data_IF_942552747592
#
_entry.id   IF_942552747592
#
_cell.length_a   1.000
_cell.length_b   1.000
_cell.length_c   1.000
_cell.angle_alpha   90.00
_cell.angle_beta   90.00
_cell.angle_gamma   90.00
#
_symmetry.space_group_name_H-M   'P 1'
#
loop_
_entity.id
_entity.type
_entity.pdbx_description
1 polymer ?
#
# COMPACT_ATOMS: atom_id res chain seq x y z
N UNK A 1 17.94 54.11 -44.80
CA UNK A 1 16.50 53.73 -45.11
C UNK A 1 15.74 53.31 -43.98
N UNK A 2 14.83 53.75 -43.55
CA UNK A 2 13.80 54.37 -42.06
C UNK A 2 12.99 53.78 -42.42
N UNK A 3 12.51 52.68 -41.37
CA UNK A 3 11.33 52.33 -40.90
C UNK A 3 9.58 52.07 -41.32
N UNK A 4 9.12 51.14 -41.55
CA UNK A 4 8.10 50.75 -40.43
C UNK A 4 7.66 50.04 -40.11
N UNK A 5 7.57 49.48 -38.64
CA UNK A 5 6.36 48.34 -38.03
C UNK A 5 4.88 49.25 -37.95
N UNK A 6 3.62 48.30 -38.63
CA UNK A 6 2.53 49.34 -38.53
C UNK A 6 2.14 48.06 -37.23
N UNK A 7 1.34 48.90 -36.08
CA UNK A 7 0.73 48.18 -35.34
C UNK A 7 -0.78 48.81 -36.07
N UNK A 8 -1.92 48.38 -35.73
CA UNK A 8 -3.52 48.59 -36.01
C UNK A 8 -4.20 48.24 -34.78
N UNK A 9 -4.65 49.08 -34.07
CA UNK A 9 -5.73 48.85 -33.18
C UNK A 9 -7.49 48.54 -33.84
N UNK A 10 -7.73 47.98 -33.37
CA UNK A 10 -9.63 47.84 -34.15
C UNK A 10 -10.16 47.95 -32.05
N UNK A 11 -10.89 49.46 -32.71
CA UNK A 11 -12.06 49.72 -31.23
C UNK A 11 -13.12 50.52 -31.67
N UNK A 12 -14.17 49.59 -31.32
CA UNK A 12 -15.64 50.30 -31.31
C UNK A 12 -16.55 49.64 -32.34
N UNK A 13 -17.87 49.82 -32.62
CA UNK A 13 -18.73 50.29 -30.90
C UNK A 13 -19.71 49.16 -30.80
N UNK A 14 -20.43 49.15 -29.26
CA UNK A 14 -21.46 48.45 -28.27
C UNK A 14 -22.77 49.39 -29.08
N UNK A 15 -23.72 48.42 -29.74
CA UNK A 15 -25.37 48.86 -29.10
C UNK A 15 -25.87 47.48 -28.32
N UNK A 16 -26.72 48.18 -27.10
CA UNK A 16 -27.55 47.66 -26.33
C UNK A 16 -28.76 46.81 -26.86
N UNK A 17 -30.18 45.86 -26.38
CA UNK A 17 -29.67 45.33 -25.10
C UNK A 17 -30.77 44.08 -25.14
N UNK A 18 -30.55 43.05 -24.96
CA UNK A 18 -32.16 42.14 -24.32
C UNK A 18 -32.58 41.93 -22.99
N UNK A 19 -32.88 42.49 -21.98
CA UNK A 19 -32.53 41.57 -20.72
C UNK A 19 -34.31 40.51 -20.98
N UNK A 20 -33.70 39.45 -20.38
CA UNK A 20 -34.08 38.26 -20.01
C UNK A 20 -34.21 38.04 -18.61
N UNK A 21 -35.03 37.90 -17.91
CA UNK A 21 -35.40 37.74 -16.69
C UNK A 21 -35.98 36.15 -16.30
N UNK A 22 -34.99 34.95 -16.30
CA UNK A 22 -35.78 34.09 -16.23
C UNK A 22 -35.02 33.73 -14.78
N UNK A 23 -35.27 34.04 -13.71
CA UNK A 23 -35.30 33.38 -12.28
C UNK A 23 -36.01 32.08 -11.92
N UNK A 24 -35.56 31.10 -12.71
CA UNK A 24 -35.79 29.46 -12.51
C UNK A 24 -34.81 29.64 -11.11
N UNK A 25 -35.33 30.01 -9.57
CA UNK A 25 -35.46 29.06 -8.09
C UNK A 25 -35.12 27.93 -8.29
N UNK A 26 -34.50 26.72 -9.06
CA UNK A 26 -33.81 25.83 -8.61
C UNK A 26 -33.95 25.78 -6.99
N UNK A 27 -34.98 24.80 -6.58
CA UNK A 27 -34.66 24.41 -4.92
C UNK A 27 -33.34 23.97 -4.89
N UNK A 28 -32.40 24.28 -4.70
CA UNK A 28 -31.34 23.66 -4.19
C UNK A 28 -32.02 22.67 -2.72
N UNK A 29 -32.62 21.65 -3.07
CA UNK A 29 -32.57 20.36 -2.53
C UNK A 29 -31.78 19.36 -3.30
N UNK A 30 -30.66 20.26 -3.78
CA UNK A 30 -29.10 18.95 -3.21
C UNK A 30 -29.16 18.38 -2.17
N UNK A 31 -29.77 17.43 -1.62
CA UNK A 31 -29.43 16.85 -0.68
C UNK A 31 -27.99 16.12 -1.56
N UNK A 32 -27.28 16.63 -0.98
CA UNK A 32 -25.57 15.67 -1.04
C UNK A 32 -26.09 14.59 -0.32
N UNK A 33 -26.10 13.39 -1.27
CA UNK A 33 -26.00 11.83 -0.62
C UNK A 33 -25.29 11.71 0.25
N UNK A 34 -25.32 11.35 1.24
CA UNK A 34 -24.09 10.75 2.13
C UNK A 34 -23.36 10.05 1.04
N UNK A 35 -22.12 10.78 1.34
CA UNK A 35 -21.04 9.36 0.17
C UNK A 35 -21.01 8.61 1.25
N UNK A 36 -21.47 7.50 0.45
CA UNK A 36 -20.93 6.30 1.59
C UNK A 36 -19.09 6.64 1.21
N UNK A 37 -18.63 5.96 2.52
CA UNK A 37 -17.48 6.47 2.79
C UNK A 37 -16.70 5.05 1.96
N UNK A 38 -15.66 5.39 1.51
CA UNK A 38 -15.22 4.05 0.71
C UNK A 38 -14.46 3.14 1.89
N UNK A 39 -14.62 2.00 1.56
CA UNK A 39 -14.67 1.22 2.47
C UNK A 39 -13.26 1.35 3.66
N UNK A 40 -12.41 2.06 3.15
CA UNK A 40 -10.94 2.46 3.44
C UNK A 40 -11.40 3.40 4.55
N UNK A 41 -12.16 4.56 4.02
CA UNK A 41 -12.24 5.71 5.28
C UNK A 41 -13.24 4.85 5.96
N UNK A 42 -14.30 4.26 6.00
CA UNK A 42 -15.00 3.58 6.72
C UNK A 42 -13.99 3.11 7.92
N UNK A 43 -12.87 2.57 7.77
CA UNK A 43 -12.38 1.22 8.28
C UNK A 43 -11.16 2.53 9.05
N UNK A 44 -10.71 3.12 8.75
CA UNK A 44 -9.78 4.06 8.93
C UNK A 44 -10.99 5.22 10.32
N UNK A 45 -12.25 5.22 10.42
CA UNK A 45 -13.13 6.38 11.00
C UNK A 45 -13.61 5.30 12.17
N UNK A 46 -13.89 4.06 11.80
CA UNK A 46 -13.86 3.00 13.10
C UNK A 46 -12.83 2.91 13.82
N UNK A 47 -11.37 2.74 13.40
CA UNK A 47 -10.06 2.69 14.26
C UNK A 47 -9.80 3.79 15.17
N UNK A 48 -9.89 5.51 14.52
CA UNK A 48 -9.93 5.99 15.07
C UNK A 48 -10.65 6.50 16.40
N UNK A 49 -12.31 6.24 15.73
CA UNK A 49 -13.44 6.25 17.18
C UNK A 49 -13.19 5.54 18.16
N UNK A 50 -12.69 4.51 18.47
CA UNK A 50 -11.85 3.24 19.12
C UNK A 50 -10.97 3.63 19.68
N UNK A 51 -9.89 4.39 19.17
CA UNK A 51 -8.71 4.95 19.82
C UNK A 51 -9.54 6.08 20.80
N UNK A 52 -10.19 6.80 20.45
CA UNK A 52 -10.63 8.00 21.09
C UNK A 52 -11.24 7.77 22.12
N UNK A 53 -12.00 6.91 22.08
CA UNK A 53 -12.70 6.29 23.39
C UNK A 53 -11.83 5.27 24.10
N UNK A 54 -10.60 5.50 24.13
CA UNK A 54 -9.93 4.69 25.05
C UNK A 54 -10.02 3.14 25.98
N UNK A 55 -11.17 2.64 24.51
CA UNK A 55 -11.75 1.07 25.27
C UNK A 55 -10.39 0.26 25.20
N UNK A 56 -9.17 0.56 25.07
CA UNK A 56 -8.11 -0.90 24.62
C UNK A 56 -7.77 -1.62 25.53
N UNK A 57 -8.08 -3.07 24.83
CA UNK A 57 -7.79 -4.13 26.07
C UNK A 57 -6.47 -4.54 25.17
N UNK A 58 -5.70 -5.47 26.47
CA UNK A 58 -4.43 -6.75 25.84
C UNK A 58 -5.31 -7.84 25.69
N UNK A 59 -6.34 -8.16 26.26
CA UNK A 59 -7.01 -9.39 25.66
C UNK A 59 -8.35 -9.26 25.85
N UNK A 60 -9.02 -9.94 24.61
CA UNK A 60 -10.32 -9.82 24.50
C UNK A 60 -10.96 -11.19 24.98
N UNK A 61 -11.91 -11.02 25.59
CA UNK A 61 -13.32 -12.31 26.61
C UNK A 61 -14.34 -12.04 26.20
N UNK A 62 -14.30 -13.25 26.41
CA UNK A 62 -16.26 -13.30 26.37
C UNK A 62 -16.99 -11.99 26.60
N UNK A 63 -16.73 -11.90 28.17
CA UNK A 63 -17.29 -10.62 28.46
C UNK A 63 -17.04 -9.28 27.76
N UNK A 64 -15.57 -9.11 27.42
CA UNK A 64 -15.08 -8.17 27.26
C UNK A 64 -16.13 -7.69 25.78
N UNK A 65 -15.93 -8.57 25.12
CA UNK A 65 -16.39 -8.51 23.43
C UNK A 65 -18.12 -7.64 23.34
N UNK A 66 -19.06 -8.24 24.41
CA UNK A 66 -19.93 -7.64 24.69
C UNK A 66 -20.18 -6.02 25.04
N UNK A 67 -19.39 -5.53 25.38
CA UNK A 67 -18.89 -4.05 25.50
C UNK A 67 -18.22 -3.04 24.47
N UNK A 68 -18.32 -3.80 23.39
CA UNK A 68 -18.32 -3.30 21.61
C UNK A 68 -18.89 -1.39 22.22
N UNK A 69 -18.38 -0.66 21.19
CA UNK A 69 -16.76 -0.19 20.28
C UNK A 69 -15.74 -0.75 21.39
N UNK A 70 -14.76 -1.89 20.80
CA UNK A 70 -13.57 -1.97 21.69
C UNK A 70 -12.16 -1.89 20.91
N UNK A 71 -10.89 -1.56 21.26
CA UNK A 71 -9.57 -2.21 20.50
C UNK A 71 -8.79 -3.18 21.41
N UNK A 72 -8.74 -3.94 20.93
CA UNK A 72 -7.78 -5.02 21.18
C UNK A 72 -6.24 -4.73 20.59
N UNK A 73 -5.17 -4.08 21.61
CA UNK A 73 -3.91 -3.24 21.49
C UNK A 73 -3.20 -4.66 21.61
N UNK A 74 -1.73 -4.55 21.04
CA UNK A 74 -0.25 -5.02 21.06
C UNK A 74 0.72 -4.62 20.64
N UNK A 75 1.49 -3.65 21.38
CA UNK A 75 2.91 -3.99 20.64
C UNK A 75 3.85 -4.74 20.39
N UNK A 76 4.54 -4.23 19.48
CA UNK A 76 5.50 -5.22 18.79
C UNK A 76 6.65 -3.91 18.17
N UNK A 77 7.76 -4.40 18.74
CA UNK A 77 9.08 -3.55 18.06
C UNK A 77 8.49 -1.69 18.28
N UNK A 78 7.77 -1.29 19.19
CA UNK A 78 7.48 -0.14 19.44
C UNK A 78 6.54 0.81 18.99
N UNK A 79 5.64 -0.11 18.10
CA UNK A 79 4.83 0.08 17.21
C UNK A 79 3.37 -0.76 17.56
N UNK A 80 2.31 0.31 18.01
CA UNK A 80 0.90 -0.35 18.58
C UNK A 80 0.04 -0.52 17.75
N UNK A 81 -0.22 -2.08 17.67
CA UNK A 81 -1.34 -2.11 16.95
C UNK A 81 -2.87 -2.14 17.27
N UNK A 82 -3.55 -1.99 16.69
CA UNK A 82 -4.87 -1.72 17.44
C UNK A 82 -5.62 -2.72 16.54
N UNK A 83 -6.72 -4.00 16.88
CA UNK A 83 -7.74 -4.70 16.19
C UNK A 83 -8.72 -4.01 17.02
N UNK A 84 -9.66 -3.12 16.10
CA UNK A 84 -11.08 -2.30 16.54
C UNK A 84 -12.16 -3.31 16.34
N UNK A 85 -12.92 -3.92 17.43
CA UNK A 85 -14.21 -4.44 17.40
C UNK A 85 -15.43 -3.49 17.35
N UNK A 86 -16.65 -3.27 15.88
CA UNK A 86 -17.43 -2.65 15.79
C UNK A 86 -18.91 -3.06 16.27
N UNK A 87 -19.08 -4.22 16.03
CA UNK A 87 -20.42 -4.77 16.08
C UNK A 87 -20.07 -6.10 16.30
N UNK A 88 -20.80 -7.00 17.35
CA UNK A 88 -20.98 -8.48 17.62
C UNK A 88 -22.26 -8.49 17.60
N UNK A 89 -22.78 -9.73 17.42
CA UNK A 89 -23.89 -10.57 17.88
C UNK A 89 -24.42 -11.60 17.71
N UNK A 90 -25.28 -12.26 18.69
CA UNK A 90 -25.39 -13.63 18.88
C UNK A 90 -25.24 -14.44 17.99
N UNK A 91 -24.74 -15.92 17.95
CA UNK A 91 -25.01 -16.96 16.73
C UNK A 91 -24.76 -18.38 17.59
N UNK A 92 -25.59 -19.50 17.06
CA UNK A 92 -25.44 -20.64 17.77
C UNK A 92 -24.50 -21.25 19.01
N UNK A 93 -23.02 -20.54 18.21
CA UNK A 93 -21.63 -21.12 18.50
C UNK A 93 -20.94 -19.96 19.44
N UNK A 94 -22.01 -18.97 19.82
CA UNK A 94 -21.08 -18.12 20.14
C UNK A 94 -21.24 -16.77 19.82
N UNK A 95 -20.60 -15.91 19.05
CA UNK A 95 -21.00 -14.72 18.70
C UNK A 95 -20.04 -14.45 17.10
N UNK A 96 -20.65 -13.75 16.55
CA UNK A 96 -20.23 -13.23 15.61
C UNK A 96 -19.56 -11.83 15.58
N UNK A 97 -18.48 -10.81 15.23
CA UNK A 97 -18.05 -10.12 15.32
C UNK A 97 -17.46 -9.18 13.80
N UNK A 98 -17.66 -8.28 13.54
CA UNK A 98 -16.66 -7.36 12.52
C UNK A 98 -15.76 -7.02 13.47
N UNK A 99 -14.40 -6.73 12.85
CA UNK A 99 -13.14 -6.33 13.05
C UNK A 99 -12.49 -5.52 12.06
N UNK A 100 -11.80 -4.97 12.26
CA UNK A 100 -10.85 -3.40 11.50
C UNK A 100 -9.70 -3.53 12.33
N UNK A 101 -8.45 -3.10 11.12
CA UNK A 101 -7.25 -2.89 11.87
C UNK A 101 -7.07 -1.64 10.42
N UNK A 102 -6.05 -0.30 10.83
CA UNK A 102 -5.09 0.43 10.13
C UNK A 102 -3.58 0.02 10.13
N UNK A 103 -2.81 -0.26 9.30
CA UNK A 103 -1.47 -0.77 9.36
C UNK A 103 -0.45 0.48 8.71
N UNK A 104 0.33 1.01 9.48
CA UNK A 104 1.12 1.88 9.19
C UNK A 104 1.70 1.39 7.84
N UNK A 105 1.92 1.15 6.72
CA UNK A 105 3.12 0.92 6.21
C UNK A 105 3.95 1.93 6.00
N UNK A 106 5.55 1.11 6.34
CA UNK A 106 6.51 2.56 6.69
C UNK A 106 6.96 3.29 5.24
N UNK A 107 7.17 4.68 5.62
CA UNK A 107 7.07 5.82 4.38
C UNK A 107 5.98 6.25 3.64
N UNK A 108 4.86 5.66 4.31
CA UNK A 108 3.57 6.12 3.83
C UNK A 108 3.13 6.78 4.19
N UNK A 109 2.08 7.99 4.04
CA UNK A 109 1.46 8.87 4.80
C UNK A 109 -0.22 8.32 4.98
N UNK A 110 -0.72 7.49 4.52
CA UNK A 110 -1.75 6.84 4.45
C UNK A 110 -1.66 5.31 4.86
N UNK A 111 -2.17 5.13 6.30
CA UNK A 111 -2.20 3.41 6.41
C UNK A 111 -3.27 2.71 5.34
N UNK A 112 -2.54 1.88 5.46
CA UNK A 112 -3.21 0.43 4.50
C UNK A 112 -4.74 -0.15 5.42
N UNK A 113 -5.68 -0.25 5.33
CA UNK A 113 -6.50 -0.70 5.94
C UNK A 113 -7.38 -2.17 5.71
N UNK A 114 -7.18 -3.05 6.80
CA UNK A 114 -8.09 -4.06 6.52
C UNK A 114 -9.36 -4.62 7.24
N UNK A 115 -10.35 -5.25 7.38
CA UNK A 115 -11.39 -6.18 7.65
C UNK A 115 -11.81 -7.23 7.48
N UNK A 116 -12.52 -7.50 8.75
CA UNK A 116 -13.06 -9.13 9.18
C UNK A 116 -13.94 -8.46 9.43
N UNK A 117 -14.98 -9.99 8.61
CA UNK A 117 -17.13 -9.68 8.84
C UNK A 117 -16.89 -11.30 9.25
N UNK A 118 -18.03 -11.35 10.02
CA UNK A 118 -18.55 -12.29 10.86
C UNK A 118 -17.62 -13.15 11.00
N UNK A 119 -16.68 -12.39 11.81
CA UNK A 119 -15.75 -13.39 12.65
C UNK A 119 -16.13 -13.89 13.74
N UNK A 120 -16.03 -15.30 14.00
CA UNK A 120 -16.44 -16.26 15.04
C UNK A 120 -15.75 -15.85 16.73
N UNK A 121 -16.57 -16.02 17.53
CA UNK A 121 -16.08 -16.03 18.55
C UNK A 121 -16.86 -16.84 19.62
N UNK A 122 -15.83 -18.03 19.87
CA UNK A 122 -16.51 -18.95 20.33
C UNK A 122 -16.22 -19.22 22.07
N UNK A 123 -16.41 -20.69 22.52
CA UNK A 123 -15.62 -21.33 23.82
C UNK A 123 -13.90 -21.24 24.00
N UNK A 124 -13.57 -21.30 22.95
CA UNK A 124 -12.21 -21.40 23.21
C UNK A 124 -11.67 -19.87 22.44
N UNK A 125 -12.42 -18.44 21.92
CA UNK A 125 -12.24 -17.58 21.72
C UNK A 125 -11.90 -17.12 20.36
N UNK A 126 -11.07 -16.43 19.37
CA UNK A 126 -10.81 -16.19 18.42
C UNK A 126 -10.09 -17.61 17.38
N UNK A 127 -8.99 -17.59 18.17
CA UNK A 127 -8.17 -18.68 17.50
C UNK A 127 -8.70 -20.12 16.94
N UNK A 128 -9.58 -20.77 17.67
CA UNK A 128 -10.08 -22.28 17.29
C UNK A 128 -11.01 -21.89 16.30
N UNK A 129 -11.62 -20.79 15.46
CA UNK A 129 -11.81 -20.82 14.24
C UNK A 129 -11.22 -20.76 12.91
N UNK A 130 -10.95 -21.49 11.94
CA UNK A 130 -10.17 -21.64 11.12
C UNK A 130 -9.80 -20.09 9.93
N UNK A 131 -10.66 -19.10 10.32
CA UNK A 131 -10.34 -18.17 9.04
C UNK A 131 -10.80 -16.81 10.13
N UNK A 132 -9.73 -16.22 10.94
CA UNK A 132 -9.52 -14.71 11.60
C UNK A 132 -8.72 -13.98 11.17
N UNK A 133 -9.01 -13.66 9.80
CA UNK A 133 -8.29 -12.71 8.97
C UNK A 133 -9.07 -11.64 8.67
N UNK A 134 -8.03 -10.48 9.10
CA UNK A 134 -8.44 -8.96 8.38
C UNK A 134 -7.79 -9.20 6.58
N UNK A 135 -8.67 -8.91 5.79
CA UNK A 135 -8.37 -8.91 4.26
C UNK A 135 -8.30 -7.53 4.16
N UNK A 136 -7.41 -6.53 2.97
CA UNK A 136 -7.22 -5.68 2.72
C UNK A 136 -8.60 -4.93 1.85
N UNK A 137 -8.57 -3.74 2.49
CA UNK A 137 -9.97 -2.92 2.29
C UNK A 137 -10.43 -2.99 1.26
N UNK A 138 -8.85 -2.43 0.15
CA UNK A 138 -8.94 -1.75 -1.29
C UNK A 138 -7.47 -1.83 -1.76
N UNK A 139 -7.74 -2.30 -2.87
CA UNK A 139 -6.28 -2.24 -3.86
C UNK A 139 -5.40 -0.88 -3.69
N UNK A 140 -4.26 -1.13 -3.40
CA UNK A 140 -3.14 0.12 -2.73
C UNK A 140 -2.05 0.10 -4.37
N UNK A 141 -2.08 1.14 -4.41
CA UNK A 141 -0.82 1.63 -5.36
C UNK A 141 0.59 2.59 -4.54
N UNK A 142 0.99 2.49 -4.31
CA UNK A 142 2.17 3.20 -3.35
C UNK A 142 3.12 3.49 -3.94
N UNK A 143 3.34 5.22 -4.37
CA UNK A 143 4.74 5.49 -4.92
C UNK A 143 5.66 5.53 -4.14
N UNK A 144 6.89 4.50 -4.25
CA UNK A 144 7.92 4.63 -3.36
C UNK A 144 8.78 5.71 -3.64
N UNK A 145 9.35 6.05 -5.24
CA UNK A 145 9.81 7.51 -5.53
C UNK A 145 9.13 7.50 -7.17
N UNK A 146 9.72 8.22 -7.67
CA UNK A 146 9.05 9.25 -8.97
C UNK A 146 9.12 8.03 -10.13
N UNK A 147 10.27 6.61 -9.99
CA UNK A 147 9.88 5.49 -10.66
C UNK A 147 10.08 4.25 -10.38
N UNK A 148 9.35 4.21 -9.34
CA UNK A 148 8.65 2.65 -8.51
C UNK A 148 7.00 2.79 -7.63
N UNK A 149 6.34 2.34 -8.41
CA UNK A 149 4.89 2.00 -7.16
C UNK A 149 5.19 0.65 -6.69
N UNK A 150 4.72 0.42 -5.57
CA UNK A 150 4.58 -1.16 -4.66
C UNK A 150 3.07 -0.78 -5.02
N UNK A 151 2.40 -1.95 -5.43
CA UNK A 151 1.23 -2.47 -5.48
C UNK A 151 0.47 -3.43 -4.79
N UNK A 152 -0.17 -3.40 -4.03
CA UNK A 152 -1.19 -4.37 -3.17
C UNK A 152 -2.12 -4.78 -3.47
N UNK A 153 -2.41 -5.52 -4.21
CA UNK A 153 -4.39 -6.12 -5.17
C UNK A 153 -4.92 -6.22 -3.32
N UNK A 154 -6.41 -6.42 -3.48
CA UNK A 154 -7.26 -6.35 -2.58
C UNK A 154 -7.97 -7.60 -3.44
N UNK A 155 -7.08 -9.20 -2.89
CA UNK A 155 -7.31 -10.09 -3.46
C UNK A 155 -7.48 -11.30 -2.63
N UNK A 156 -7.12 -10.57 -1.51
CA UNK A 156 -7.60 -11.84 0.03
C UNK A 156 -5.96 -12.49 -0.20
N UNK A 157 -4.64 -12.09 -0.65
CA UNK A 157 -3.41 -12.75 -0.36
C UNK A 157 -2.96 -11.17 0.64
N UNK A 158 -3.68 -10.03 0.83
CA UNK A 158 -3.19 -9.20 1.51
C UNK A 158 -4.32 -9.48 3.25
N UNK A 159 -3.68 -9.78 4.06
CA UNK A 159 -4.58 -9.91 5.43
C UNK A 159 -3.69 -9.62 6.59
N UNK A 160 -4.29 -9.44 7.43
CA UNK A 160 -3.22 -9.20 9.30
C UNK A 160 -4.20 -10.47 9.83
N UNK A 161 -3.56 -11.20 10.69
CA UNK A 161 -3.64 -12.67 11.60
C UNK A 161 -3.59 -11.87 13.37
N UNK A 162 -4.67 -12.41 13.90
CA UNK A 162 -4.82 -11.81 14.87
C UNK A 162 -5.68 -13.01 15.91
N UNK A 163 -5.53 -12.91 16.90
CA UNK A 163 -6.45 -13.59 18.09
C UNK A 163 -7.05 -12.62 19.23
N UNK A 164 -6.98 -12.98 20.47
CA UNK A 164 -7.56 -12.45 21.71
C UNK A 164 -6.55 -11.66 22.34
N UNK A 165 -5.34 -11.94 22.02
CA UNK A 165 -4.10 -10.91 22.62
C UNK A 165 -4.22 -10.37 21.36
N UNK A 166 -4.56 -9.44 20.35
CA UNK A 166 -4.38 -9.10 19.65
C UNK A 166 -3.39 -9.61 18.05
N UNK A 167 -3.08 -8.24 17.48
CA UNK A 167 -2.33 -8.45 16.53
C UNK A 167 -0.96 -9.77 16.24
N UNK A 168 -0.91 -10.37 15.24
CA UNK A 168 0.11 -11.32 15.31
C UNK A 168 1.19 -11.42 14.36
N UNK A 169 -0.03 -10.97 12.77
CA UNK A 169 1.36 -11.00 11.93
C UNK A 169 0.48 -10.25 10.47
N UNK A 170 1.09 -9.80 9.49
CA UNK A 170 0.48 -9.06 8.54
C UNK A 170 1.67 -10.44 7.49
N UNK A 171 0.42 -10.64 6.16
CA UNK A 171 0.50 -11.01 4.51
C UNK A 171 0.81 -9.72 4.07
N UNK A 172 1.95 -9.78 3.02
CA UNK A 172 1.33 -8.90 2.23
C UNK A 172 2.46 -9.42 1.26
N UNK A 173 1.76 -9.26 -0.15
CA UNK A 173 1.52 -9.75 -1.18
C UNK A 173 1.60 -9.15 -2.56
N UNK A 174 2.19 -8.67 -3.36
CA UNK A 174 1.76 -7.50 -3.63
C UNK A 174 3.48 -7.70 -5.20
N UNK A 175 3.20 -6.74 -6.04
CA UNK A 175 4.30 -6.11 -6.55
C UNK A 175 5.10 -4.71 -6.78
N UNK A 176 6.19 -4.48 -7.05
CA UNK A 176 6.71 -3.12 -7.39
C UNK A 176 6.76 -3.17 -8.94
N UNK A 177 6.33 -1.94 -9.25
CA UNK A 177 6.14 -1.84 -10.97
C UNK A 177 7.74 -0.29 -11.12
N UNK A 178 8.27 -0.79 -11.84
CA UNK A 178 8.86 0.32 -12.61
C UNK A 178 8.68 0.58 -13.85
N UNK A 179 9.09 1.84 -13.97
CA UNK A 179 8.61 2.85 -14.77
C UNK A 179 9.30 2.19 -16.23
N UNK A 180 8.86 2.51 -17.25
CA UNK A 180 9.52 2.13 -18.57
C UNK A 180 10.53 3.13 -18.84
N UNK A 181 10.60 4.76 -18.65
CA UNK A 181 11.52 5.24 -19.25
C UNK A 181 12.84 4.75 -18.23
N UNK A 182 12.97 4.05 -16.99
CA UNK A 182 14.02 3.70 -16.41
C UNK A 182 14.31 1.68 -17.02
N UNK A 183 13.39 0.91 -16.90
CA UNK A 183 13.89 -0.58 -17.53
C UNK A 183 12.69 -0.50 -18.33
N UNK A 184 13.44 -1.51 -18.95
CA UNK A 184 11.76 -2.31 -20.12
C UNK A 184 12.22 -3.94 -20.21
N UNK A 185 11.14 -4.06 -20.63
CA UNK A 185 11.19 -5.57 -20.24
C UNK A 185 12.13 -6.42 -21.37
N UNK A 186 13.10 -7.50 -20.87
CA UNK A 186 13.63 -8.35 -22.06
C UNK A 186 12.86 -9.14 -22.95
N UNK A 187 13.38 -8.45 -24.38
CA UNK A 187 12.40 -9.24 -26.11
C UNK A 187 13.09 -10.47 -25.57
N UNK A 188 14.10 -11.15 -25.11
CA UNK A 188 14.43 -12.51 -25.50
C UNK A 188 13.95 -13.42 -24.43
N UNK A 189 13.63 -12.70 -23.48
CA UNK A 189 13.15 -13.51 -21.94
C UNK A 189 12.22 -13.19 -21.45
N UNK A 190 11.39 -12.16 -21.95
CA UNK A 190 10.02 -11.48 -21.32
C UNK A 190 9.46 -11.12 -22.61
N UNK A 191 8.94 -11.34 -23.71
CA UNK A 191 8.52 -11.04 -24.94
C UNK A 191 6.93 -10.72 -24.64
N UNK A 192 6.54 -11.09 -23.33
CA UNK A 192 4.90 -11.30 -23.47
C UNK A 192 4.53 -10.19 -22.47
N UNK A 193 5.71 -9.62 -21.35
CA UNK A 193 5.44 -8.51 -20.36
C UNK A 193 5.57 -7.26 -20.81
N UNK A 194 4.72 -6.70 -20.55
CA UNK A 194 4.45 -5.00 -21.01
C UNK A 194 5.20 -3.93 -19.97
N UNK A 195 5.58 -4.53 -18.81
CA UNK A 195 5.97 -4.14 -17.58
C UNK A 195 7.19 -4.91 -17.19
N UNK A 196 8.45 -4.30 -16.50
CA UNK A 196 9.47 -4.99 -15.53
C UNK A 196 8.58 -4.76 -14.15
N UNK A 197 8.31 -6.00 -13.36
CA UNK A 197 7.92 -5.97 -12.37
C UNK A 197 8.84 -6.58 -11.65
N UNK A 198 8.81 -6.63 -9.79
CA UNK A 198 9.26 -7.28 -8.85
C UNK A 198 8.20 -8.06 -7.77
N UNK A 199 7.85 -9.22 -8.31
CA UNK A 199 7.12 -9.86 -7.41
C UNK A 199 7.47 -9.91 -5.97
N UNK A 200 6.75 -10.21 -5.01
CA UNK A 200 7.06 -10.64 -3.86
C UNK A 200 6.17 -11.21 -2.64
N UNK A 201 6.22 -12.20 -1.74
CA UNK A 201 5.01 -12.59 -0.85
C UNK A 201 6.07 -12.32 0.60
N UNK A 202 5.66 -11.75 1.96
CA UNK A 202 6.11 -12.13 2.86
C UNK A 202 5.27 -12.01 4.01
N UNK A 203 5.08 -13.10 4.97
CA UNK A 203 4.44 -12.76 6.16
C UNK A 203 6.06 -12.23 7.62
N UNK A 204 5.22 -11.26 8.11
CA UNK A 204 6.05 -10.84 9.12
C UNK A 204 5.00 -10.42 10.76
N UNK A 205 6.00 -10.38 11.73
CA UNK A 205 4.97 -9.58 12.84
C UNK A 205 5.54 -8.42 13.32
N UNK A 206 6.61 -7.58 12.56
CA UNK A 206 6.93 -6.53 12.08
C UNK A 206 7.27 -5.64 11.10
N UNK A 207 6.55 -4.88 10.73
CA UNK A 207 5.62 -4.07 9.43
C UNK A 207 7.64 -3.46 9.15
N UNK A 208 8.36 -3.48 10.35
CA UNK A 208 9.57 -2.48 10.11
C UNK A 208 10.80 -3.06 9.95
N UNK A 209 10.19 -4.33 9.71
CA UNK A 209 11.46 -5.26 9.68
C UNK A 209 11.04 -6.48 8.11
N UNK A 210 10.89 -5.75 6.87
CA UNK A 210 10.59 -6.35 6.05
C UNK A 210 12.22 -6.90 5.31
N UNK A 211 12.35 -7.87 4.86
CA UNK A 211 13.41 -8.48 3.96
C UNK A 211 12.79 -9.39 3.30
N UNK A 212 12.32 -9.30 1.96
CA UNK A 212 11.73 -10.39 1.11
C UNK A 212 12.00 -10.73 0.11
N UNK A 213 12.34 -11.98 -0.35
CA UNK A 213 12.89 -12.24 -1.97
C UNK A 213 11.92 -12.32 -3.07
N UNK A 214 12.33 -11.42 -4.17
CA UNK A 214 11.60 -10.78 -5.11
C UNK A 214 11.78 -11.58 -6.28
N UNK A 215 11.05 -12.05 -6.90
CA UNK A 215 11.40 -12.26 -8.59
C UNK A 215 11.41 -10.96 -9.47
N UNK A 216 11.61 -10.58 -10.15
CA UNK A 216 11.83 -9.37 -11.22
C UNK A 216 12.02 -10.23 -12.77
N UNK A 217 10.83 -9.75 -13.57
CA UNK A 217 11.08 -9.66 -15.06
C UNK A 217 12.29 -9.67 -15.32
N UNK A 218 12.74 -10.74 -16.43
CA UNK A 218 14.21 -10.47 -17.18
C UNK A 218 14.15 -8.69 -17.77
N UNK A 219 14.93 -7.59 -17.45
CA UNK A 219 14.91 -6.44 -18.23
C UNK A 219 16.47 -6.08 -18.66
N UNK A 220 16.15 -5.13 -19.63
CA UNK A 220 16.94 -4.12 -19.70
C UNK A 220 16.90 -3.24 -19.35
N UNK A 221 18.05 -1.89 -19.46
CA UNK A 221 18.20 -0.66 -18.86
C UNK A 221 18.00 0.39 -19.93
N UNK A 222 16.92 1.28 -19.60
CA UNK A 222 17.01 2.40 -20.96
C UNK A 222 18.05 2.86 -21.09
N UNK A 223 18.74 2.91 -22.16
CA UNK A 223 19.78 3.89 -22.73
C UNK A 223 21.20 3.40 -22.45
N UNK A 224 20.71 2.02 -21.97
CA UNK A 224 22.37 1.30 -21.96
C UNK A 224 22.33 0.53 -22.85
N UNK A 225 21.76 0.24 -24.23
CA UNK A 225 21.59 -0.58 -24.81
C UNK A 225 22.32 -1.40 -25.18
N UNK A 226 22.01 -2.62 -25.49
CA UNK A 226 22.36 -4.31 -25.85
C UNK A 226 23.09 -4.96 -24.70
N UNK A 227 22.08 -4.62 -23.17
CA UNK A 227 22.54 -5.16 -21.83
C UNK A 227 21.46 -6.25 -21.05
N UNK A 228 20.75 -7.52 -21.11
CA UNK A 228 20.01 -8.19 -20.81
C UNK A 228 20.43 -8.44 -19.34
N UNK A 229 19.07 -8.34 -18.61
CA UNK A 229 19.52 -8.34 -16.96
C UNK A 229 18.52 -9.51 -16.64
N UNK A 230 19.18 -11.00 -16.28
CA UNK A 230 18.29 -11.91 -15.86
C UNK A 230 18.95 -12.23 -13.81
N UNK A 231 17.99 -12.03 -12.97
CA UNK A 231 18.07 -12.34 -11.71
C UNK A 231 17.30 -12.94 -11.30
N UNK A 232 18.57 -14.11 -10.51
CA UNK A 232 18.17 -15.39 -9.50
C UNK A 232 17.68 -15.18 -8.43
N UNK A 233 18.50 -14.27 -7.53
CA UNK A 233 18.68 -13.95 -5.97
C UNK A 233 18.39 -12.64 -6.30
N UNK A 234 17.14 -12.23 -5.62
CA UNK A 234 16.55 -10.73 -5.41
C UNK A 234 16.13 -10.22 -3.93
N UNK A 235 16.78 -9.50 -3.19
CA UNK A 235 15.60 -9.08 -2.01
C UNK A 235 15.51 -7.86 -2.17
N UNK A 236 14.48 -7.46 -1.47
CA UNK A 236 13.88 -5.89 -1.57
C UNK A 236 13.92 -5.45 -0.03
N UNK A 237 14.94 -4.44 0.24
CA UNK A 237 15.29 -4.06 1.83
C UNK A 237 13.80 -3.21 2.09
N UNK A 238 13.14 -3.48 3.05
CA UNK A 238 12.58 -2.20 3.29
C UNK A 238 12.30 -2.38 4.80
N UNK A 239 13.55 -2.54 5.88
CA UNK A 239 13.91 -2.90 7.32
C UNK A 239 14.45 -1.19 7.57
N UNK A 240 14.67 -1.50 8.74
CA UNK A 240 14.59 -0.65 10.03
C UNK A 240 16.19 -0.89 10.44
N UNK A 241 16.36 -2.42 10.43
CA UNK A 241 17.39 -2.90 11.66
C UNK A 241 18.09 -4.18 10.81
N UNK A 242 18.00 -4.47 10.09
CA UNK A 242 19.22 -5.31 9.45
C UNK A 242 19.10 -5.46 7.75
N UNK A 243 19.92 -5.81 7.26
CA UNK A 243 20.51 -5.22 5.42
C UNK A 243 20.34 -6.66 5.08
N UNK A 244 20.18 -7.00 3.86
CA UNK A 244 20.07 -8.56 3.11
C UNK A 244 21.68 -9.36 3.54
N UNK A 245 21.77 -10.62 3.75
CA UNK A 245 22.74 -11.26 4.10
C UNK A 245 23.83 -11.06 2.43
N UNK A 246 25.08 -10.98 2.98
CA UNK A 246 26.09 -10.67 1.93
C UNK A 246 26.25 -9.40 0.97
N UNK A 247 25.26 -8.67 1.51
CA UNK A 247 25.22 -6.62 1.20
C UNK A 247 26.74 -5.99 1.45
N UNK A 248 27.47 -6.27 0.41
CA UNK A 248 28.94 -5.03 1.08
C UNK A 248 28.65 -3.89 0.25
N UNK A 249 28.30 -2.76 1.26
CA UNK A 249 28.24 -1.15 0.67
C UNK A 249 29.59 -0.75 0.29
N UNK A 250 29.71 -0.15 -0.98
CA UNK A 250 31.01 0.63 -1.71
C UNK A 250 31.49 1.40 -0.38
N UNK A 251 32.86 1.92 -0.34
CA UNK A 251 33.58 2.59 0.59
C UNK A 251 33.07 3.71 0.45
N UNK A 252 32.77 4.69 0.10
CA UNK A 252 32.46 5.75 -0.49
C UNK A 252 31.11 5.90 0.24
N UNK A 253 30.23 5.27 0.25
CA UNK A 253 28.86 4.77 0.47
C UNK A 253 28.75 4.86 2.07
N UNK A 254 29.74 4.15 2.44
CA UNK A 254 30.05 4.16 4.06
C UNK A 254 30.46 5.09 4.86
N UNK A 255 30.92 6.35 3.99
CA UNK A 255 32.06 7.52 4.21
C UNK A 255 31.11 8.34 4.11
N UNK A 256 30.01 8.29 3.27
CA UNK A 256 28.91 9.24 3.15
C UNK A 256 27.53 8.98 4.44
N UNK A 257 27.53 7.80 4.35
CA UNK A 257 26.02 7.33 5.59
C UNK A 257 26.54 6.48 6.85
N UNK A 258 27.77 6.51 6.81
CA UNK A 258 28.51 6.05 8.49
C UNK A 258 27.63 5.01 8.74
N UNK A 259 27.15 4.66 9.68
CA UNK A 259 26.29 3.79 11.09
C UNK A 259 24.63 4.01 10.04
N UNK A 260 24.42 5.11 9.55
CA UNK A 260 23.04 5.01 9.00
C UNK A 260 22.93 3.77 7.66
N UNK A 261 24.06 3.12 7.27
CA UNK A 261 24.01 2.24 6.45
C UNK A 261 23.27 1.19 6.72
N UNK A 262 22.58 1.07 7.72
CA UNK A 262 21.89 -0.14 8.52
C UNK A 262 20.62 0.35 8.26
N UNK A 263 20.10 1.48 7.73
CA UNK A 263 18.64 2.49 7.07
C UNK A 263 18.03 2.34 5.93
N UNK A 264 19.09 1.66 5.06
CA UNK A 264 19.34 1.23 3.81
C UNK A 264 17.99 0.58 3.45
N UNK A 265 17.11 0.87 2.07
CA UNK A 265 16.25 0.51 1.71
C UNK A 265 16.03 0.12 -0.08
N UNK A 266 16.32 -0.64 -0.68
CA UNK A 266 15.94 -1.11 -1.47
C UNK A 266 16.01 -2.30 -2.25
N UNK A 267 16.12 -2.49 -3.92
CA UNK A 267 16.44 -3.99 -4.18
C UNK A 267 18.19 -4.43 -4.35
N UNK A 268 18.59 -5.03 -3.64
CA UNK A 268 19.48 -5.96 -3.24
C UNK A 268 19.73 -7.37 -4.35
N UNK A 269 20.55 -7.66 -5.16
CA UNK A 269 20.65 -8.05 -7.00
C UNK A 269 22.01 -9.26 -6.68
N UNK A 270 21.72 -10.09 -6.01
CA UNK A 270 22.70 -11.27 -6.12
C UNK A 270 23.58 -11.82 -7.04
N UNK A 271 22.44 -12.15 -7.70
CA UNK A 271 23.34 -13.02 -9.09
C UNK A 271 22.38 -12.58 -10.95
N UNK A 272 23.21 -11.84 -10.77
CA UNK A 272 22.78 -11.35 -12.24
C UNK A 272 23.88 -11.64 -13.61
N UNK A 273 22.74 -12.64 -14.27
CA UNK A 273 23.30 -12.76 -15.36
C UNK A 273 22.99 -11.95 -16.68
N UNK A 274 24.36 -11.44 -17.44
CA UNK A 274 24.06 -10.52 -18.45
C UNK A 274 24.75 -10.97 -20.04
N UNK A 275 23.94 -11.03 -20.79
CA UNK A 275 24.37 -11.40 -21.64
C UNK A 275 23.65 -10.38 -22.96
N UNK A 276 24.73 -10.34 -23.86
CA UNK A 276 24.40 -9.23 -24.93
C UNK A 276 23.34 -9.57 -25.64
N UNK A 277 21.79 -8.25 -25.91
CA UNK A 277 20.55 -8.54 -26.11
C UNK A 277 20.39 -9.47 -27.39
N UNK A 278 19.74 -10.20 -27.47
CA UNK A 278 19.23 -11.40 -28.54
C UNK A 278 19.12 -10.83 -29.73
N UNK A 279 19.87 -9.98 -30.60
CA UNK A 279 19.20 -9.40 -31.91
C UNK A 279 17.84 -10.42 -32.61
N UNK A 280 17.08 -9.54 -32.59
CA UNK A 280 15.94 -10.54 -32.80
C UNK A 280 15.80 -10.75 -34.91
N UNK A 281 17.19 -10.23 -35.50
CA UNK A 281 17.62 -10.38 -36.73
C UNK A 281 18.02 -11.19 -37.03
N UNK A 282 17.41 -12.28 -36.41
CA UNK A 282 17.84 -14.36 -37.10
C UNK A 282 16.22 -14.84 -37.43
#
# INVERSE_FOLDING_TARGET
MKQSLTYQNYYKPIKQSFVFWLLIVQPIWGLAQPRTPNLEAQVMAICQAVADQEKLLTYLSADAILNYPLGVTREISGVNYVIAVDSVRGSENGYLFNAYTTIQFPGTARPLAFVGQNLQFGEGGIAQSSDTRLVLASHRKIPINEHIDLVLPADGHNYVEFDCEGFRSINLKGHFVFRSELLIPDPGWAASANEVIATFEVNTADIHNILASVSITPFQIRGLGGISFRVTNAVVDMSDFENPVGLVFPQEYRQIYGTNVELWRGFYLQEIENWPARRTDQ
#
